data_IF_917094612168
#
_entry.id   IF_917094612168
#
_cell.length_a   1.000
_cell.length_b   1.000
_cell.length_c   1.000
_cell.angle_alpha   90.00
_cell.angle_beta   90.00
_cell.angle_gamma   90.00
#
_symmetry.space_group_name_H-M   'P 1'
#
loop_
_entity.id
_entity.type
_entity.pdbx_description
1 polymer ?
#
# COMPACT_ATOMS: atom_id res chain seq x y z
N UNK A 1 3.31 4.25 -82.08
CA UNK A 1 2.40 4.38 -81.26
C UNK A 1 2.96 4.10 -79.99
N UNK A 2 3.21 5.11 -79.23
CA UNK A 2 4.05 4.90 -77.88
C UNK A 2 3.38 5.38 -77.03
N UNK A 3 3.31 4.35 -75.85
CA UNK A 3 2.59 4.61 -74.46
C UNK A 3 3.20 5.36 -73.59
N UNK A 4 2.83 6.71 -72.77
CA UNK A 4 3.57 7.51 -72.20
C UNK A 4 3.76 6.68 -70.85
N UNK A 5 4.99 6.13 -70.36
CA UNK A 5 5.72 5.62 -69.15
C UNK A 5 4.64 6.68 -67.78
N UNK A 6 4.03 6.00 -67.17
CA UNK A 6 3.46 6.76 -65.56
C UNK A 6 4.53 6.79 -64.81
N UNK A 7 4.91 8.12 -64.10
CA UNK A 7 5.66 8.00 -63.07
C UNK A 7 4.53 7.64 -61.73
N UNK A 8 4.96 6.55 -61.27
CA UNK A 8 4.70 6.40 -59.94
C UNK A 8 5.19 7.41 -59.12
N UNK A 9 4.23 8.37 -58.44
CA UNK A 9 4.57 8.97 -56.73
C UNK A 9 5.18 8.06 -55.83
N UNK A 10 6.19 8.01 -55.25
CA UNK A 10 6.84 7.29 -53.98
C UNK A 10 5.33 7.66 -52.72
N UNK A 11 4.31 6.40 -52.29
CA UNK A 11 3.69 6.19 -51.17
C UNK A 11 4.64 6.59 -50.55
N UNK A 12 4.23 8.18 -50.11
CA UNK A 12 4.89 8.04 -48.19
C UNK A 12 5.00 7.15 -46.95
N UNK A 13 6.21 6.76 -46.60
CA UNK A 13 6.24 5.87 -45.56
C UNK A 13 4.94 5.93 -44.38
N UNK A 14 4.47 4.35 -44.04
CA UNK A 14 3.23 3.93 -43.15
C UNK A 14 3.62 5.00 -42.13
N UNK A 15 2.35 5.75 -41.66
CA UNK A 15 2.67 6.39 -40.59
C UNK A 15 2.97 5.84 -39.12
N UNK A 16 4.51 5.67 -38.35
CA UNK A 16 4.08 5.31 -37.01
C UNK A 16 3.74 4.02 -36.41
N UNK A 17 5.05 3.13 -37.03
CA UNK A 17 4.86 2.61 -35.63
C UNK A 17 4.59 2.81 -34.16
N UNK A 18 3.34 2.89 -34.04
CA UNK A 18 3.06 3.30 -32.75
C UNK A 18 3.85 2.61 -31.15
N UNK A 19 4.34 3.05 -30.43
CA UNK A 19 4.73 2.66 -29.86
C UNK A 19 3.66 2.36 -28.86
N UNK A 20 4.01 0.83 -28.43
CA UNK A 20 3.03 -0.10 -27.80
C UNK A 20 2.53 0.36 -26.85
N UNK A 21 1.25 0.68 -26.66
CA UNK A 21 0.52 1.15 -25.64
C UNK A 21 0.79 0.79 -24.22
N UNK A 22 0.75 1.14 -23.49
CA UNK A 22 1.15 0.71 -22.04
C UNK A 22 0.32 -0.18 -21.70
N UNK A 23 0.00 -1.54 -20.61
CA UNK A 23 -0.58 -2.22 -20.79
C UNK A 23 -1.82 -1.78 -20.05
N UNK A 24 -3.37 -1.59 -20.37
CA UNK A 24 -3.99 -1.52 -19.18
C UNK A 24 -4.46 -2.33 -18.56
N UNK A 25 -5.12 -1.89 -16.99
CA UNK A 25 -5.41 -2.55 -15.68
C UNK A 25 -6.31 -3.83 -16.23
N UNK A 26 -7.21 -3.91 -17.31
CA UNK A 26 -7.89 -5.22 -17.55
C UNK A 26 -7.26 -6.15 -18.05
N UNK A 27 -6.20 -5.68 -18.93
CA UNK A 27 -4.92 -6.72 -19.91
C UNK A 27 -4.35 -7.53 -19.09
N UNK A 28 -3.69 -6.93 -17.70
CA UNK A 28 -3.04 -8.23 -17.02
C UNK A 28 -3.71 -9.40 -16.32
N UNK A 29 -3.35 -10.27 -16.72
CA UNK A 29 -3.76 -11.50 -16.31
C UNK A 29 -3.61 -11.95 -14.73
N UNK A 30 -4.44 -12.06 -13.94
CA UNK A 30 -4.55 -12.30 -12.39
C UNK A 30 -4.66 -13.96 -12.22
N UNK A 31 -4.06 -14.59 -11.59
CA UNK A 31 -3.58 -15.50 -11.03
C UNK A 31 -4.87 -16.33 -9.67
N UNK A 32 -5.39 -17.44 -9.68
CA UNK A 32 -6.04 -17.80 -8.72
C UNK A 32 -5.48 -17.64 -7.49
N UNK A 33 -6.10 -17.20 -6.43
CA UNK A 33 -4.93 -17.51 -5.12
C UNK A 33 -5.90 -18.49 -4.31
N UNK A 34 -4.94 -19.03 -3.61
CA UNK A 34 -5.73 -19.91 -2.30
C UNK A 34 -5.78 -19.46 -0.75
N UNK A 35 -6.76 -20.01 -0.36
CA UNK A 35 -6.48 -19.57 1.03
C UNK A 35 -5.30 -19.46 1.95
N UNK A 36 -4.52 -20.67 1.20
CA UNK A 36 -3.08 -21.07 2.39
C UNK A 36 -2.22 -19.99 1.78
N UNK A 37 -2.23 -19.11 1.32
CA UNK A 37 -1.02 -17.95 0.04
C UNK A 37 -0.96 -17.00 1.21
N UNK A 38 -1.60 -16.69 2.25
CA UNK A 38 -1.81 -15.77 3.12
C UNK A 38 -0.55 -15.59 3.82
N UNK A 39 -0.83 -16.98 3.87
CA UNK A 39 0.42 -17.76 5.54
C UNK A 39 1.97 -17.65 4.39
N UNK A 40 1.44 -17.95 3.65
CA UNK A 40 3.45 -18.70 2.38
C UNK A 40 3.88 -16.75 2.54
N UNK A 41 2.89 -16.15 1.94
CA UNK A 41 3.41 -14.33 2.04
C UNK A 41 4.55 -14.17 2.95
N UNK A 42 3.79 -14.44 4.26
CA UNK A 42 4.28 -14.20 5.73
C UNK A 42 5.66 -14.88 5.69
N UNK A 43 5.79 -16.27 5.56
CA UNK A 43 6.91 -16.86 5.23
C UNK A 43 7.86 -16.90 4.36
N UNK A 44 7.85 -16.53 3.38
CA UNK A 44 8.49 -15.78 2.48
C UNK A 44 9.12 -14.31 2.54
N UNK A 45 8.47 -13.12 3.38
CA UNK A 45 8.43 -12.00 3.97
C UNK A 45 9.42 -12.29 5.02
N UNK A 46 9.05 -13.60 6.37
CA UNK A 46 10.08 -13.94 7.07
C UNK A 46 11.59 -14.36 6.87
N UNK A 47 11.68 -14.92 5.75
CA UNK A 47 13.20 -15.26 4.67
C UNK A 47 13.51 -14.29 4.43
N UNK A 48 12.74 -13.03 3.42
CA UNK A 48 13.68 -11.85 2.97
C UNK A 48 14.28 -11.04 4.30
N UNK A 49 13.47 -10.85 5.20
CA UNK A 49 13.73 -10.08 6.47
C UNK A 49 14.97 -10.85 6.65
N UNK A 50 15.17 -11.89 7.20
CA UNK A 50 15.94 -12.89 7.72
C UNK A 50 17.57 -12.87 6.43
N UNK A 51 17.53 -12.60 5.35
CA UNK A 51 18.37 -12.64 4.29
C UNK A 51 19.07 -11.06 4.46
N UNK A 52 18.05 -9.56 4.39
CA UNK A 52 18.54 -8.15 4.99
C UNK A 52 18.15 -7.94 5.97
N UNK A 53 18.48 -8.26 6.82
CA UNK A 53 18.24 -7.69 8.75
C UNK A 53 18.55 -6.66 9.12
N UNK A 54 19.38 -6.01 8.07
CA UNK A 54 20.13 -4.74 8.26
C UNK A 54 18.99 -3.43 7.76
N UNK A 55 18.83 -3.47 6.59
CA UNK A 55 17.67 -3.07 5.63
C UNK A 55 16.21 -3.10 6.00
N UNK A 56 15.83 -4.23 6.36
CA UNK A 56 14.58 -4.41 7.11
C UNK A 56 14.50 -3.40 8.52
N UNK A 57 15.48 -3.92 9.51
CA UNK A 57 15.32 -2.84 10.63
C UNK A 57 15.85 -1.91 10.21
N UNK A 58 16.52 -1.21 9.25
CA UNK A 58 16.52 0.47 9.05
C UNK A 58 14.41 1.04 8.75
N UNK A 59 14.12 0.63 8.47
CA UNK A 59 12.59 0.35 8.26
C UNK A 59 11.96 0.37 9.06
N UNK A 60 12.10 -0.89 9.78
CA UNK A 60 11.23 -1.12 11.32
C UNK A 60 11.51 0.01 11.73
N UNK A 61 12.48 0.52 12.44
CA UNK A 61 12.88 1.46 13.50
C UNK A 61 12.00 2.99 12.71
N UNK A 62 11.80 3.27 11.17
CA UNK A 62 11.16 4.03 10.64
C UNK A 62 9.94 4.00 11.34
N UNK A 63 8.66 2.57 11.54
CA UNK A 63 7.77 2.50 11.62
C UNK A 63 7.39 2.89 13.04
N UNK A 64 8.26 2.35 13.76
CA UNK A 64 8.02 2.52 15.34
C UNK A 64 8.08 3.77 15.87
N UNK A 65 9.74 4.74 15.20
CA UNK A 65 9.48 5.94 15.15
C UNK A 65 8.11 6.82 14.94
N UNK A 66 7.63 6.59 13.88
CA UNK A 66 6.28 7.22 13.66
C UNK A 66 4.99 7.06 14.65
N UNK A 67 5.28 5.42 15.26
CA UNK A 67 3.86 5.44 16.23
C UNK A 67 4.41 5.92 17.15
N UNK A 68 5.90 5.71 18.02
CA UNK A 68 6.18 7.30 19.01
C UNK A 68 5.60 8.55 18.84
N UNK A 69 6.08 9.43 17.85
CA UNK A 69 5.96 10.45 17.00
C UNK A 69 4.36 10.64 16.85
N UNK A 70 3.60 9.69 16.68
CA UNK A 70 2.23 10.01 16.87
C UNK A 70 1.60 9.98 18.15
N UNK A 71 2.08 8.83 19.00
CA UNK A 71 1.88 9.08 20.46
C UNK A 71 2.18 10.03 21.14
N UNK A 72 3.57 10.75 21.20
CA UNK A 72 3.80 12.13 21.69
C UNK A 72 3.10 13.24 21.30
N UNK A 73 3.16 13.40 20.18
CA UNK A 73 1.91 14.88 19.39
C UNK A 73 0.50 14.23 19.88
N UNK A 74 -0.34 13.02 19.81
CA UNK A 74 -1.10 13.17 21.11
C UNK A 74 -1.09 13.51 22.27
N UNK A 75 -0.37 13.16 23.27
CA UNK A 75 0.64 13.64 24.24
C UNK A 75 0.20 15.12 24.70
N UNK A 76 1.06 15.73 23.58
CA UNK A 76 1.25 17.24 23.79
C UNK A 76 0.68 18.28 22.87
N UNK A 77 -0.40 17.80 21.51
CA UNK A 77 -1.06 18.16 20.82
C UNK A 77 -1.64 17.47 19.91
N UNK A 78 -2.85 17.30 20.53
CA UNK A 78 -3.68 16.52 20.04
C UNK A 78 -4.43 16.92 18.72
N UNK A 79 -4.67 18.08 18.69
CA UNK A 79 -4.91 18.63 17.52
C UNK A 79 -4.40 18.20 15.90
N UNK A 80 -2.88 17.71 16.37
CA UNK A 80 -2.06 17.87 15.00
C UNK A 80 -1.81 16.34 14.62
N UNK A 81 -2.79 16.17 15.27
CA UNK A 81 -2.42 13.79 15.29
C UNK A 81 -2.98 13.76 13.76
N UNK A 82 -4.27 14.34 13.27
CA UNK A 82 -4.57 14.18 11.89
C UNK A 82 -3.44 14.11 10.83
N UNK A 83 -3.48 15.73 11.24
CA UNK A 83 -1.67 16.59 10.39
C UNK A 83 -0.95 15.36 10.22
N UNK A 84 -0.31 14.93 11.47
CA UNK A 84 0.95 14.10 11.45
C UNK A 84 0.79 12.56 11.31
N UNK A 85 -0.54 11.97 10.63
CA UNK A 85 -1.10 10.91 10.34
C UNK A 85 -1.32 10.95 8.51
N UNK A 86 -1.70 12.40 8.04
CA UNK A 86 -1.19 12.51 6.29
C UNK A 86 -0.21 12.59 6.25
N UNK A 87 0.73 13.14 6.93
CA UNK A 87 2.22 12.88 6.40
C UNK A 87 2.92 11.72 6.37
N UNK A 88 2.34 10.88 7.08
CA UNK A 88 3.27 9.49 7.43
C UNK A 88 2.40 8.49 6.36
N UNK A 89 1.03 8.75 6.02
CA UNK A 89 0.28 8.25 4.87
C UNK A 89 0.97 8.23 3.78
N UNK A 90 1.27 9.33 3.22
CA UNK A 90 2.49 9.91 2.18
C UNK A 90 3.61 9.42 2.29
N UNK A 91 4.57 9.14 3.36
CA UNK A 91 5.35 8.51 3.57
C UNK A 91 5.52 7.02 3.11
N UNK A 92 4.39 6.25 3.95
CA UNK A 92 4.20 4.90 3.84
C UNK A 92 4.83 4.21 2.55
N UNK A 93 4.15 4.73 1.24
CA UNK A 93 4.16 4.31 -0.11
C UNK A 93 5.66 4.00 -0.20
N UNK A 94 6.86 5.23 0.11
CA UNK A 94 8.09 5.13 -0.13
C UNK A 94 8.99 4.12 0.67
N UNK A 95 8.52 4.28 1.91
CA UNK A 95 8.89 2.97 3.11
C UNK A 95 9.04 1.70 2.47
N UNK A 96 7.67 1.20 1.91
CA UNK A 96 7.30 -0.06 1.53
C UNK A 96 8.59 -0.38 0.05
N UNK A 97 7.54 0.42 -0.91
CA UNK A 97 8.63 0.57 -2.00
C UNK A 97 10.32 -0.28 -1.33
N UNK A 98 10.69 0.47 -0.83
CA UNK A 98 12.41 0.24 -0.41
C UNK A 98 12.36 -1.09 0.09
N UNK A 99 11.24 -1.72 0.84
CA UNK A 99 11.19 -3.47 1.33
C UNK A 99 10.74 -3.89 -0.32
N UNK A 100 9.69 -3.91 -0.78
CA UNK A 100 9.65 -4.32 -2.14
C UNK A 100 10.98 -4.07 -3.18
N UNK A 101 11.72 -3.66 -3.51
CA UNK A 101 12.83 -3.56 -4.11
C UNK A 101 14.12 -4.32 -2.99
N UNK A 102 13.81 -4.61 -2.53
CA UNK A 102 14.77 -5.78 -1.45
C UNK A 102 13.95 -7.03 -1.97
N UNK A 103 12.82 -7.39 -1.84
CA UNK A 103 12.27 -8.86 -1.84
C UNK A 103 12.43 -9.18 -3.63
N UNK A 104 12.40 -7.87 -4.56
CA UNK A 104 12.69 -7.63 -5.79
C UNK A 104 14.57 -8.34 -6.26
N UNK A 105 14.89 -7.50 -5.64
CA UNK A 105 16.48 -8.30 -6.04
C UNK A 105 16.98 -9.59 -5.30
N UNK A 106 16.21 -9.95 -4.19
CA UNK A 106 16.07 -11.12 -3.72
C UNK A 106 15.31 -12.52 -4.49
N UNK A 107 14.28 -11.88 -4.86
CA UNK A 107 14.09 -12.85 -5.99
C UNK A 107 14.70 -13.33 -6.86
N UNK A 108 15.62 -12.25 -7.57
CA UNK A 108 15.99 -12.42 -8.81
C UNK A 108 17.54 -13.11 -8.92
N UNK A 109 17.99 -13.70 -7.57
CA UNK A 109 19.11 -14.13 -6.74
C UNK A 109 19.94 -12.99 -6.49
N UNK A 110 19.57 -11.94 -6.67
CA UNK A 110 20.83 -10.87 -6.39
C UNK A 110 20.82 -10.33 -4.87
N UNK A 111 21.96 -9.90 -4.57
CA UNK A 111 22.03 -8.91 -3.06
C UNK A 111 21.83 -7.24 -2.86
N UNK A 112 20.60 -7.39 -1.65
CA UNK A 112 20.47 -6.20 -1.53
C UNK A 112 21.43 -5.14 -1.53
N UNK A 113 21.32 -3.91 -2.06
CA UNK A 113 22.03 -2.62 -1.70
C UNK A 113 20.87 -1.64 -0.95
N UNK A 114 21.33 -1.05 0.60
CA UNK A 114 20.69 -0.42 1.04
C UNK A 114 20.17 1.19 0.09
N UNK A 115 21.05 1.65 -0.68
CA UNK A 115 21.10 2.92 -1.57
C UNK A 115 20.02 2.43 -2.78
N UNK A 116 20.18 1.24 -3.08
CA UNK A 116 19.16 1.03 -4.45
C UNK A 116 17.48 0.90 -3.48
N UNK A 117 17.45 0.29 -2.52
CA UNK A 117 15.81 0.43 -1.98
C UNK A 117 15.56 1.43 -1.21
N UNK A 118 16.49 2.51 -0.50
CA UNK A 118 15.67 3.94 -0.41
C UNK A 118 15.89 4.89 -1.44
N UNK A 119 16.27 4.59 -2.15
CA UNK A 119 16.02 5.41 -3.92
C UNK A 119 15.13 5.06 -5.04
N UNK A 120 14.36 3.62 -4.48
CA UNK A 120 13.58 3.48 -5.35
C UNK A 120 12.11 3.86 -6.15
N UNK A 121 12.45 5.17 -5.70
CA UNK A 121 11.28 5.73 -5.83
C UNK A 121 11.74 6.52 -7.08
N UNK A 122 12.48 7.20 -7.46
CA UNK A 122 14.01 7.80 -7.98
C UNK A 122 12.83 8.34 -9.69
N UNK A 123 12.87 7.13 -10.05
CA UNK A 123 12.18 6.72 -11.41
C UNK A 123 10.60 6.44 -11.07
N UNK A 124 10.29 6.58 -10.06
CA UNK A 124 8.47 6.59 -10.08
C UNK A 124 7.64 7.64 -9.52
N UNK A 125 8.40 8.77 -9.24
CA UNK A 125 7.85 9.97 -8.79
C UNK A 125 6.68 10.27 -9.29
N UNK A 126 6.26 10.06 -10.23
CA UNK A 126 5.06 11.01 -11.12
C UNK A 126 3.99 9.73 -10.30
N UNK A 127 3.85 8.56 -10.84
CA UNK A 127 2.94 7.44 -10.25
C UNK A 127 2.81 8.04 -8.73
N UNK A 128 3.81 7.26 -8.19
CA UNK A 128 3.87 7.90 -6.21
C UNK A 128 2.95 8.74 -5.84
N UNK A 129 3.34 10.21 -6.72
CA UNK A 129 2.40 11.16 -6.07
C UNK A 129 1.31 11.49 -6.63
N UNK A 130 1.20 10.74 -7.74
CA UNK A 130 -0.80 10.79 -7.99
C UNK A 130 -1.27 9.97 -6.88
N UNK A 131 -0.81 8.68 -6.46
CA UNK A 131 -0.89 7.24 -5.73
C UNK A 131 -1.04 8.35 -4.21
N UNK A 132 0.09 8.62 -3.67
CA UNK A 132 -0.32 9.51 -2.53
C UNK A 132 -1.22 10.67 -2.37
N UNK A 133 -1.68 11.22 -3.05
CA UNK A 133 -2.66 12.32 -3.42
C UNK A 133 -4.09 11.60 -3.25
N UNK A 134 -4.09 10.07 -4.09
CA UNK A 134 -5.30 9.92 -4.27
C UNK A 134 -5.64 9.24 -2.42
N UNK A 135 -4.21 8.78 -1.84
CA UNK A 135 -4.27 8.69 -0.24
C UNK A 135 -4.62 9.55 0.84
N UNK A 136 -4.35 10.56 0.27
CA UNK A 136 -4.46 11.75 0.83
C UNK A 136 -5.98 12.37 1.00
N UNK A 137 -6.41 12.08 0.31
CA UNK A 137 -7.75 13.03 -0.11
C UNK A 137 -9.12 11.43 0.48
N UNK A 138 -8.30 10.53 0.37
CA UNK A 138 -8.87 9.15 1.19
C UNK A 138 -9.07 10.02 2.75
N UNK A 139 -7.81 10.18 3.12
CA UNK A 139 -7.09 10.61 4.36
C UNK A 139 -8.11 11.54 5.53
N UNK A 140 -8.13 12.72 3.77
CA UNK A 140 -8.99 14.04 4.89
C UNK A 140 -10.10 13.89 4.76
N UNK A 141 -11.12 12.96 3.91
CA UNK A 141 -12.34 12.05 4.14
C UNK A 141 -12.66 11.68 4.99
N UNK A 142 -12.14 10.71 5.56
CA UNK A 142 -12.00 9.66 6.71
C UNK A 142 -11.81 10.47 8.11
N UNK A 143 -10.98 11.69 8.43
CA UNK A 143 -10.81 12.99 9.09
C UNK A 143 -12.18 13.16 9.67
N UNK A 144 -12.73 13.43 8.24
CA UNK A 144 -14.22 14.64 8.53
C UNK A 144 -15.65 13.84 8.58
N UNK A 145 -15.52 12.68 8.06
CA UNK A 145 -16.60 11.64 8.88
C UNK A 145 -15.91 11.13 9.83
N UNK A 146 -14.65 11.04 10.68
CA UNK A 146 -14.27 10.66 11.71
C UNK A 146 -14.94 11.91 13.43
N UNK A 147 -14.81 13.18 12.39
CA UNK A 147 -15.03 14.30 12.94
C UNK A 147 -16.79 14.23 13.26
N UNK A 148 -17.42 13.85 12.71
CA UNK A 148 -18.78 13.85 12.29
C UNK A 148 -19.12 13.11 13.32
N UNK A 149 -18.41 11.35 13.22
CA UNK A 149 -19.15 10.27 14.40
C UNK A 149 -18.64 10.88 15.50
N UNK A 150 -17.61 11.57 15.28
CA UNK A 150 -17.59 12.26 17.52
C UNK A 150 -18.63 13.32 17.86
N UNK A 151 -18.77 14.41 16.82
CA UNK A 151 -19.53 15.49 17.06
C UNK A 151 -20.98 14.87 17.73
N UNK A 152 -21.29 13.94 16.61
CA UNK A 152 -22.96 12.78 16.85
C UNK A 152 -22.52 12.61 18.20
N UNK A 153 -22.18 11.48 18.63
CA UNK A 153 -22.05 10.96 19.38
C UNK A 153 -21.82 11.64 21.04
N UNK A 154 -20.79 12.91 20.93
CA UNK A 154 -20.75 13.18 21.95
C UNK A 154 -20.89 15.05 22.04
N UNK A 155 -21.59 15.45 23.58
CA UNK A 155 -22.11 16.49 23.73
C UNK A 155 -20.72 17.29 24.40
N UNK A 156 -19.93 17.49 23.48
CA UNK A 156 -18.33 18.32 24.68
C UNK A 156 -17.17 17.31 24.18
N UNK A 157 -15.91 17.67 25.02
CA UNK A 157 -14.90 17.14 24.81
C UNK A 157 -15.10 16.10 26.02
N UNK A 158 -14.62 14.94 25.62
CA UNK A 158 -14.84 13.94 26.57
C UNK A 158 -13.48 13.41 27.52
N UNK A 159 -13.66 13.48 28.98
CA UNK A 159 -12.37 12.98 29.66
C UNK A 159 -12.15 11.74 29.71
N UNK A 160 -11.01 11.62 28.96
CA UNK A 160 -10.35 10.18 28.52
C UNK A 160 -9.47 10.17 29.42
N UNK A 161 -8.81 11.24 30.25
CA UNK A 161 -7.70 11.17 30.64
C UNK A 161 -7.31 10.36 31.87
N UNK A 162 -7.79 9.18 31.83
CA UNK A 162 -7.88 8.35 33.40
C UNK A 162 -7.57 6.85 32.96
N UNK A 163 -8.33 6.30 31.86
CA UNK A 163 -8.36 4.90 31.11
C UNK A 163 -9.26 4.45 29.75
N UNK A 164 -8.10 4.41 28.91
CA UNK A 164 -9.01 3.52 27.43
C UNK A 164 -9.96 2.48 27.85
N UNK A 165 -10.10 1.76 28.96
CA UNK A 165 -11.10 1.30 29.33
C UNK A 165 -12.35 1.80 29.40
N UNK A 166 -12.40 3.35 29.84
CA UNK A 166 -13.76 3.88 29.90
C UNK A 166 -14.39 4.29 28.46
N UNK A 167 -13.56 3.95 27.34
CA UNK A 167 -14.04 3.68 25.79
C UNK A 167 -14.74 2.23 26.23
N UNK A 168 -14.72 1.42 26.83
CA UNK A 168 -15.53 0.23 26.88
C UNK A 168 -16.57 0.02 27.45
N UNK A 169 -17.36 1.01 28.09
CA UNK A 169 -18.20 1.40 28.94
C UNK A 169 -19.56 1.11 27.77
N UNK A 170 -20.70 0.35 28.45
CA UNK A 170 -21.86 0.38 27.50
C UNK A 170 -22.22 1.54 26.81
N UNK A 171 -22.33 2.34 27.57
CA UNK A 171 -22.60 3.91 27.14
C UNK A 171 -21.93 4.47 25.65
N UNK A 172 -20.36 3.89 25.42
CA UNK A 172 -20.25 4.43 24.80
C UNK A 172 -19.26 3.47 23.21
N UNK A 173 -20.76 2.02 23.21
CA UNK A 173 -20.79 1.41 22.28
C UNK A 173 -21.72 1.45 20.95
N UNK A 174 -22.34 2.84 20.99
CA UNK A 174 -22.60 3.22 20.02
C UNK A 174 -21.79 3.91 19.19
N UNK A 175 -20.79 4.87 19.81
CA UNK A 175 -19.91 5.55 19.09
C UNK A 175 -18.56 4.62 18.68
N UNK A 176 -18.41 3.25 19.00
CA UNK A 176 -17.00 2.55 19.10
C UNK A 176 -18.04 1.54 17.57
N UNK A 177 -18.58 1.40 17.90
CA UNK A 177 -19.55 0.57 16.55
C UNK A 177 -19.45 1.33 15.18
N UNK A 178 -19.98 2.52 15.57
CA UNK A 178 -19.84 3.42 14.22
C UNK A 178 -18.88 4.08 14.40
N UNK A 179 -18.11 4.35 14.99
CA UNK A 179 -16.45 4.43 14.53
C UNK A 179 -15.49 3.46 13.71
N UNK A 180 -15.61 2.30 13.97
CA UNK A 180 -15.07 1.60 13.50
C UNK A 180 -15.94 0.85 12.38
N UNK A 181 -17.34 1.16 12.39
CA UNK A 181 -17.76 0.35 11.01
C UNK A 181 -17.33 1.67 9.56
N UNK A 182 -17.62 3.02 10.10
CA UNK A 182 -16.78 4.27 9.58
C UNK A 182 -15.03 4.07 8.45
N UNK A 183 -14.51 3.41 10.04
CA UNK A 183 -13.33 3.46 9.46
C UNK A 183 -13.02 2.15 8.75
N UNK A 184 -13.58 0.57 8.99
CA UNK A 184 -13.94 -0.28 8.22
C UNK A 184 -13.88 0.01 6.72
N UNK A 185 -14.93 0.94 6.15
CA UNK A 185 -15.16 1.26 4.75
C UNK A 185 -14.30 2.16 4.16
N UNK A 186 -13.34 2.83 4.90
CA UNK A 186 -12.40 4.05 4.67
C UNK A 186 -11.04 2.87 4.22
N UNK A 187 -11.13 2.21 5.76
CA UNK A 187 -9.33 1.13 5.23
C UNK A 187 -9.95 0.04 4.55
N UNK A 188 -11.41 -0.31 4.40
CA UNK A 188 -11.61 -1.41 2.80
C UNK A 188 -11.19 -0.74 1.34
N UNK A 189 -11.25 0.51 1.55
CA UNK A 189 -11.64 1.12 0.33
C UNK A 189 -9.88 1.73 0.00
N UNK A 190 -9.29 1.58 1.42
CA UNK A 190 -7.72 2.13 0.84
C UNK A 190 -7.19 0.57 0.75
N UNK A 191 -7.66 -0.07 1.00
CA UNK A 191 -6.57 -1.51 1.50
C UNK A 191 -7.10 -2.14 -0.17
N UNK A 192 -8.50 -2.45 -0.94
CA UNK A 192 -8.62 -2.22 -1.91
C UNK A 192 -8.02 -1.80 -2.93
N UNK A 193 -7.94 -0.86 -3.46
CA UNK A 193 -6.82 0.07 -4.18
C UNK A 193 -5.06 -0.12 -3.73
N UNK A 194 -4.92 -0.11 -3.26
CA UNK A 194 -3.73 -0.47 -2.94
C UNK A 194 -3.04 -1.56 -2.56
N UNK A 195 -3.86 -2.61 -2.11
CA UNK A 195 -2.80 -3.89 -1.64
C UNK A 195 -1.53 -4.49 -2.92
N UNK A 196 -1.94 -4.16 -3.82
CA UNK A 196 -0.61 -4.74 -4.78
C UNK A 196 -0.48 -3.47 -5.47
N UNK A 197 -0.61 -2.09 -5.38
CA UNK A 197 -0.70 -0.95 -6.38
C UNK A 197 1.13 -0.74 -6.49
N UNK A 198 1.73 -0.46 -5.33
CA UNK A 198 2.85 0.17 -4.94
C UNK A 198 3.95 -0.82 -5.63
N UNK A 199 3.88 -2.21 -5.27
CA UNK A 199 4.79 -2.76 -5.91
C UNK A 199 4.50 -3.15 -7.33
N UNK A 200 3.36 -3.06 -7.66
CA UNK A 200 3.50 -2.73 -9.35
C UNK A 200 3.82 -2.12 -9.92
N UNK A 201 3.36 -0.67 -9.52
CA UNK A 201 4.17 0.71 -9.81
C UNK A 201 5.94 0.28 -9.97
N UNK A 202 6.39 -0.22 -8.96
CA UNK A 202 7.86 -0.64 -8.74
C UNK A 202 7.94 -1.58 -10.31
N UNK A 203 7.65 -2.64 -10.31
CA UNK A 203 8.13 -4.17 -11.55
C UNK A 203 7.38 -3.54 -12.69
N UNK A 204 6.40 -3.05 -12.58
CA UNK A 204 5.70 -3.39 -14.27
C UNK A 204 5.92 -1.92 -14.30
N UNK A 205 6.50 -0.69 -13.89
CA UNK A 205 6.13 0.61 -14.44
C UNK A 205 4.77 1.09 -14.94
N UNK A 206 3.40 1.35 -14.37
CA UNK A 206 2.26 1.48 -14.85
C UNK A 206 2.25 2.38 -13.81
N UNK A 207 0.85 3.49 -14.34
CA UNK A 207 0.82 4.58 -13.90
C UNK A 207 -0.39 3.85 -12.51
N UNK A 208 -0.24 4.96 -11.98
CA UNK A 208 -1.18 4.37 -10.48
C UNK A 208 -2.50 4.16 -10.49
N UNK A 209 -3.14 5.35 -11.47
CA UNK A 209 -4.51 4.76 -11.70
C UNK A 209 -4.90 3.20 -12.60
N UNK A 210 -4.14 2.78 -13.41
CA UNK A 210 -3.52 1.05 -13.76
C UNK A 210 -3.42 0.46 -12.44
N UNK A 211 -2.67 1.09 -11.59
CA UNK A 211 -2.06 0.35 -10.31
C UNK A 211 -3.23 -0.28 -9.84
N UNK A 212 -4.16 1.38 -9.42
CA UNK A 212 -5.32 0.90 -8.36
C UNK A 212 -6.34 0.12 -8.93
N UNK A 213 -7.08 0.32 -9.96
CA UNK A 213 -7.81 -0.46 -10.44
C UNK A 213 -7.83 -1.86 -10.61
N UNK A 214 -6.49 -2.19 -10.88
CA UNK A 214 -5.75 -3.67 -10.47
C UNK A 214 -5.84 -4.17 -9.75
N UNK A 215 -5.21 -3.66 -8.46
CA UNK A 215 -5.66 -3.56 -6.88
C UNK A 215 -7.16 -4.23 -6.35
N UNK A 216 -7.89 -3.36 -7.27
CA UNK A 216 -9.54 -3.43 -6.92
C UNK A 216 -10.36 -4.27 -7.62
N UNK A 217 -9.78 -4.74 -8.54
CA UNK A 217 -9.96 -6.19 -9.58
C UNK A 217 -9.81 -7.64 -8.51
N UNK A 218 -8.75 -7.02 -8.38
CA UNK A 218 -7.69 -8.73 -7.28
C UNK A 218 -8.72 -8.49 -6.53
N UNK A 219 -9.31 -7.37 -5.48
CA UNK A 219 -10.07 -7.27 -4.02
C UNK A 219 -11.44 -8.09 -4.52
N UNK A 220 -12.33 -7.52 -5.83
CA UNK A 220 -13.19 -8.17 -5.79
C UNK A 220 -13.42 -9.31 -6.50
N UNK A 221 -12.55 -9.89 -7.43
CA UNK A 221 -12.49 -11.29 -7.64
C UNK A 221 -11.77 -11.98 -7.19
N UNK A 222 -10.83 -12.52 -5.92
CA UNK A 222 -10.73 -12.94 -4.97
C UNK A 222 -10.68 -12.77 -3.58
N UNK A 223 -12.16 -12.14 -3.04
CA UNK A 223 -12.33 -11.23 -1.95
C UNK A 223 -12.04 -12.15 -0.76
N UNK A 224 -12.14 -13.90 -0.53
CA UNK A 224 -12.10 -14.43 0.78
C UNK A 224 -10.64 -14.44 0.67
N UNK A 225 -9.52 -14.97 -0.18
CA UNK A 225 -8.29 -14.63 0.27
C UNK A 225 -7.53 -13.03 0.59
N UNK A 226 -8.44 -12.27 -0.30
CA UNK A 226 -7.78 -11.10 0.10
C UNK A 226 -8.81 -10.02 1.40
N UNK A 227 -9.63 -10.69 1.80
CA UNK A 227 -9.70 -10.19 3.33
C UNK A 227 -9.11 -10.95 4.22
N UNK A 228 -8.78 -12.11 4.30
CA UNK A 228 -7.71 -13.02 5.41
C UNK A 228 -6.62 -12.33 5.16
N UNK A 229 -6.23 -11.81 4.23
CA UNK A 229 -4.92 -11.18 4.28
C UNK A 229 -5.06 -9.13 4.85
N UNK A 230 -6.32 -9.27 4.41
CA UNK A 230 -6.53 -7.46 4.96
C UNK A 230 -6.52 -7.82 6.85
N UNK A 231 -7.47 -9.05 7.27
CA UNK A 231 -7.20 -9.41 8.71
C UNK A 231 -6.05 -9.69 9.58
N UNK A 232 -5.17 -10.42 8.35
CA UNK A 232 -4.16 -11.03 9.12
C UNK A 232 -2.89 -9.58 9.38
N UNK A 233 -3.10 -8.72 8.07
CA UNK A 233 -1.99 -7.53 8.42
C UNK A 233 -2.44 -6.42 9.71
N UNK A 234 -3.61 -6.34 9.57
CA UNK A 234 -4.18 -5.41 11.16
C UNK A 234 -4.30 -6.54 11.83
N UNK A 235 -4.51 -7.43 12.18
CA UNK A 235 -4.27 -8.20 13.48
C UNK A 235 -2.85 -8.30 13.77
N UNK A 236 -1.98 -8.69 12.70
CA UNK A 236 -0.49 -8.69 13.44
C UNK A 236 0.34 -7.03 13.91
N UNK A 237 -0.25 -5.88 13.39
CA UNK A 237 -0.13 -4.74 13.10
C UNK A 237 -0.51 -4.21 14.64
N UNK A 238 -1.62 -4.40 15.05
CA UNK A 238 -2.34 -4.22 16.20
C UNK A 238 -1.59 -5.05 17.78
N UNK A 239 -1.05 -6.19 17.04
CA UNK A 239 -0.37 -7.16 18.08
C UNK A 239 1.16 -6.58 18.19
N UNK A 240 1.68 -5.99 17.50
CA UNK A 240 2.95 -5.14 17.14
C UNK A 240 2.95 -3.77 17.84
N UNK A 241 2.09 -3.46 18.06
CA UNK A 241 1.38 -1.89 18.67
C UNK A 241 1.49 -2.43 20.40
N UNK A 242 1.30 -3.48 20.29
CA UNK A 242 1.19 -3.34 22.22
C UNK A 242 2.16 -3.43 23.04
N UNK A 243 3.25 -4.58 22.55
CA UNK A 243 4.55 -3.87 23.08
C UNK A 243 5.56 -2.46 23.37
N UNK A 244 4.72 -1.40 22.95
CA UNK A 244 4.90 0.25 22.98
C UNK A 244 5.60 0.63 21.38
N UNK A 245 4.94 0.10 20.10
CA UNK A 245 5.43 -0.14 18.91
C UNK A 245 6.52 -0.84 18.60
N UNK A 246 7.60 -1.22 19.62
CA UNK A 246 8.41 -2.26 19.55
C UNK A 246 8.57 -3.78 18.15
N UNK A 247 7.23 -3.83 18.36
CA UNK A 247 6.94 -4.91 17.54
C UNK A 247 6.73 -4.80 16.11
N UNK A 248 6.94 -3.42 15.75
CA UNK A 248 6.64 -2.91 14.22
C UNK A 248 8.40 -2.78 13.67
N UNK A 249 9.30 -3.62 14.64
CA UNK A 249 10.63 -3.54 14.34
C UNK A 249 11.08 -4.62 13.43
N UNK A 250 10.30 -5.69 13.69
CA UNK A 250 10.16 -6.79 12.98
C UNK A 250 8.82 -6.75 12.21
N UNK A 251 7.38 -6.58 12.47
CA UNK A 251 6.35 -6.73 11.87
C UNK A 251 6.34 -5.85 10.26
N UNK A 252 6.95 -4.79 11.07
CA UNK A 252 6.70 -3.77 9.90
C UNK A 252 7.33 -4.30 8.09
N UNK A 253 8.81 -4.79 8.52
CA UNK A 253 9.46 -5.28 7.41
C UNK A 253 8.82 -6.35 6.71
N UNK A 254 8.79 -7.48 7.79
CA UNK A 254 8.01 -8.82 7.09
C UNK A 254 7.08 -8.20 6.57
N UNK A 255 5.89 -7.84 6.97
CA UNK A 255 4.63 -7.09 6.18
C UNK A 255 5.22 -6.82 4.85
N UNK A 256 6.18 -5.76 4.44
CA UNK A 256 6.28 -4.86 3.52
C UNK A 256 7.35 -6.00 2.73
N UNK A 257 7.64 -7.42 3.60
CA UNK A 257 8.57 -8.17 2.07
C UNK A 257 7.42 -9.24 2.04
N UNK A 258 6.08 -9.74 2.65
CA UNK A 258 5.05 -10.27 2.45
C UNK A 258 4.32 -9.62 1.42
N UNK A 259 3.96 -8.56 1.27
CA UNK A 259 2.84 -7.75 0.33
C UNK A 259 3.78 -7.92 -1.25
N UNK A 260 5.36 -7.83 -1.44
CA UNK A 260 5.89 -8.13 -2.47
C UNK A 260 4.79 -10.05 -2.93
N UNK A 261 5.24 -10.75 -1.92
CA UNK A 261 4.80 -12.25 -2.53
C UNK A 261 3.76 -12.11 -2.48
N UNK A 262 2.76 -11.33 -1.90
CA UNK A 262 1.25 -11.89 -2.69
C UNK A 262 1.11 -10.81 -3.79
N UNK A 263 2.02 -9.51 -4.07
CA UNK A 263 1.60 -9.03 -5.36
C UNK A 263 2.47 -10.51 -6.38
N UNK A 264 3.61 -10.80 -6.40
CA UNK A 264 4.12 -11.60 -7.09
C UNK A 264 3.61 -13.16 -7.36
N UNK A 265 2.53 -13.37 -6.31
CA UNK A 265 1.82 -14.52 -6.55
C UNK A 265 0.29 -14.00 -7.46
N UNK A 266 -0.50 -13.07 -7.09
CA UNK A 266 -1.74 -12.44 -8.11
C UNK A 266 -0.96 -12.15 -9.67
N UNK A 267 -0.04 -11.78 -10.17
CA UNK A 267 0.12 -11.22 -11.23
C UNK A 267 1.15 -12.01 -12.17
N UNK A 268 1.59 -12.68 -11.08
CA UNK A 268 3.14 -14.08 -11.64
C UNK A 268 4.26 -12.56 -12.41
N UNK A 269 4.95 -13.54 -12.49
CA UNK A 269 6.30 -12.77 -13.64
C UNK A 269 5.88 -11.41 -14.68
N UNK A 270 6.75 -10.57 -15.16
CA UNK A 270 6.09 -10.01 -16.33
C UNK A 270 6.26 -10.56 -17.46
N UNK A 271 5.46 -10.51 -18.35
CA UNK A 271 5.49 -11.08 -19.37
C UNK A 271 6.63 -10.29 -20.63
N UNK A 272 6.93 -9.15 -20.35
CA UNK A 272 7.58 -8.63 -20.76
C UNK A 272 9.27 -8.03 -20.25
N UNK A 273 9.86 -8.58 -19.62
CA UNK A 273 11.01 -8.99 -18.61
C UNK A 273 11.76 -9.87 -18.82
#
# INVERSE_FOLDING_TARGET
MSLPSEHATPLPPAEGEAAPRPPGAFSLPLNTLRLSDPLRWLLLGLRDFRRAPGIGLFYGVCFAAMGWALLQVFHHAPAWVLALSAGFLLMGPFLCMGLYRVSQQLEAGGRPDFGDSLFAWDRRTGALALFGLVLLALELLWGRAALVVFAVSFHGMPDFKGSLLKLLDPSHLGFITAYLAVGAVFAGLIYAISVISIPMILDRQVDAVTAGLCSLRLVLTQGPVMLLWGGLITGLVVLAMLPGFLGLLLVGPVLGHASWHAYRAALGPDPAA
#
